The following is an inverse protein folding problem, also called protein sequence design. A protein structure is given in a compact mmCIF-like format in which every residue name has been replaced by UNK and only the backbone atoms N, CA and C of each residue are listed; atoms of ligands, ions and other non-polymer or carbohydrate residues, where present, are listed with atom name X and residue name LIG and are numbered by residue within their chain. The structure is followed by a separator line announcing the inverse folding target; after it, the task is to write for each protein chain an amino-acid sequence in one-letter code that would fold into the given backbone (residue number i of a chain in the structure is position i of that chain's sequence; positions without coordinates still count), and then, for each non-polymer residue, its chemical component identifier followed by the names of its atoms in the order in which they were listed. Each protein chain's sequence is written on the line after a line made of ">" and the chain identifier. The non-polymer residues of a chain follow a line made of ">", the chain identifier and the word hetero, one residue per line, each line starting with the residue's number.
data_IF_013851868571
#
_entry.id   IF_013851868571
#
_cell.length_a   1.000
_cell.length_b   1.000
_cell.length_c   1.000
_cell.angle_alpha   90.00
_cell.angle_beta   90.00
_cell.angle_gamma   90.00
#
_symmetry.space_group_name_H-M   'P 1'
#
loop_
_entity.id
_entity.type
_entity.pdbx_description
1 polymer ?
#
# COMPACT_ATOMS: atom_id res chain seq x y z
N UNK A 1 -14.19 17.91 8.49
CA UNK A 1 -12.46 16.70 8.54
C UNK A 1 -12.24 16.62 7.25
N UNK A 2 -10.82 16.91 6.92
CA UNK A 2 -10.56 16.41 5.87
C UNK A 2 -10.61 15.14 5.38
N UNK A 3 -11.07 14.51 4.36
CA UNK A 3 -10.63 12.96 4.14
C UNK A 3 -9.54 13.03 3.44
N UNK A 4 -8.55 12.90 4.32
CA UNK A 4 -7.32 12.65 3.85
C UNK A 4 -6.92 10.95 3.90
N UNK A 5 -6.36 10.56 3.11
CA UNK A 5 -6.44 9.85 2.20
C UNK A 5 -5.08 9.10 2.37
N UNK A 6 -4.21 7.91 3.17
CA UNK A 6 -3.05 7.77 2.62
C UNK A 6 -3.16 5.94 2.79
N UNK A 7 -2.23 5.84 1.50
CA UNK A 7 -2.67 4.33 1.19
C UNK A 7 -1.09 3.47 1.29
N UNK A 8 -0.35 2.59 2.15
CA UNK A 8 1.07 1.71 2.46
C UNK A 8 0.33 0.44 1.35
N UNK A 9 1.36 0.65 0.15
CA UNK A 9 1.18 -0.55 -0.69
C UNK A 9 2.15 -1.96 -0.15
N UNK A 10 1.28 -2.65 0.00
CA UNK A 10 2.27 -3.70 0.58
C UNK A 10 2.62 -3.64 2.12
N UNK A 11 1.47 -2.51 2.63
CA UNK A 11 2.16 -2.68 3.87
C UNK A 11 1.49 -3.57 4.97
N UNK A 12 2.21 -3.42 5.95
CA UNK A 12 1.84 -3.96 7.11
C UNK A 12 1.40 -3.11 8.59
N UNK A 13 2.24 -2.84 9.66
CA UNK A 13 2.04 -2.39 10.48
C UNK A 13 2.85 -1.13 10.83
N UNK A 14 3.35 -1.03 10.17
CA UNK A 14 4.95 0.00 10.29
C UNK A 14 4.44 1.00 9.87
N UNK A 15 2.91 2.28 9.68
CA UNK A 15 2.79 3.17 9.73
C UNK A 15 1.05 3.10 10.14
N UNK A 16 0.91 4.02 11.33
CA UNK A 16 -0.38 4.27 11.92
C UNK A 16 -1.14 5.38 11.01
N UNK A 17 -2.61 4.58 10.91
CA UNK A 17 -3.60 5.76 10.42
C UNK A 17 -3.98 5.78 9.01
N UNK A 18 -3.05 4.54 8.17
CA UNK A 18 -3.54 4.74 6.90
C UNK A 18 -3.90 2.79 6.53
N UNK A 19 -4.09 3.21 4.97
CA UNK A 19 -5.03 1.72 4.99
C UNK A 19 -4.05 1.32 4.24
N UNK A 20 -3.68 0.32 4.43
CA UNK A 20 -2.49 -0.82 3.88
C UNK A 20 -3.29 -1.82 2.79
N UNK A 21 -2.42 -1.84 1.94
CA UNK A 21 -2.83 -3.07 0.66
C UNK A 21 -1.72 -4.13 1.13
N UNK A 22 -2.45 -5.26 0.92
CA UNK A 22 -1.87 -6.55 0.52
C UNK A 22 -2.46 -7.48 -0.45
N UNK A 23 -2.01 -8.34 -1.27
CA UNK A 23 -2.17 -9.13 -2.38
C UNK A 23 -3.31 -10.34 -1.57
N UNK A 24 -3.69 -11.48 -2.26
CA UNK A 24 -4.53 -12.44 -1.77
C UNK A 24 -3.66 -12.98 -0.93
N UNK A 25 -2.01 -13.71 -1.04
CA UNK A 25 -1.61 -13.91 -0.27
C UNK A 25 -1.72 -13.89 1.25
N UNK A 26 -2.11 -12.63 1.70
CA UNK A 26 -2.11 -12.30 2.94
C UNK A 26 -3.35 -13.05 3.52
N UNK A 27 -4.06 -13.52 2.74
CA UNK A 27 -5.02 -14.42 3.67
C UNK A 27 -4.72 -15.87 3.27
N UNK A 28 -3.18 -16.50 2.91
CA UNK A 28 -2.94 -17.69 3.60
C UNK A 28 -3.09 -17.88 5.35
N UNK A 29 -3.33 -18.56 5.39
CA UNK A 29 -2.81 -19.22 7.24
C UNK A 29 -1.36 -19.49 7.49
N UNK A 30 -0.78 -19.54 6.30
CA UNK A 30 0.53 -19.00 6.49
C UNK A 30 1.51 -17.88 6.47
N UNK A 31 0.53 -17.21 5.84
CA UNK A 31 1.14 -15.58 6.12
C UNK A 31 1.38 -14.99 7.59
N UNK A 32 2.53 -13.97 7.86
CA UNK A 32 2.96 -13.15 8.85
C UNK A 32 3.38 -12.37 8.80
N UNK A 33 3.16 -11.23 9.65
CA UNK A 33 3.78 -9.67 9.60
C UNK A 33 5.17 -10.01 9.48
N UNK A 34 6.10 -9.40 8.21
CA UNK A 34 6.97 -9.52 8.36
C UNK A 34 7.85 -8.62 9.82
N UNK A 35 7.40 -7.97 9.98
CA UNK A 35 7.87 -6.81 11.45
C UNK A 35 7.70 -7.23 12.85
N UNK A 36 6.75 -8.09 13.15
CA UNK A 36 6.41 -8.92 14.23
C UNK A 36 5.44 -10.37 14.44
N UNK A 37 5.42 -10.86 13.45
CA UNK A 37 5.05 -12.36 13.12
C UNK A 37 3.41 -12.30 13.20
N UNK A 38 3.13 -11.42 13.39
CA UNK A 38 1.03 -11.58 13.27
C UNK A 38 0.83 -11.66 12.20
N UNK A 39 -0.52 -12.18 12.09
CA UNK A 39 -1.17 -13.05 11.24
C UNK A 39 -1.93 -11.36 10.64
N UNK A 40 -3.07 -11.30 9.38
CA UNK A 40 -3.99 -10.50 9.12
C UNK A 40 -4.88 -10.24 10.12
N UNK A 41 -5.60 -11.41 10.66
CA UNK A 41 -6.36 -11.20 11.65
C UNK A 41 -6.21 -10.74 12.65
N UNK A 42 -4.93 -10.89 13.54
CA UNK A 42 -4.35 -10.19 14.44
C UNK A 42 -3.84 -8.81 14.11
N UNK A 43 -3.67 -8.54 13.16
CA UNK A 43 -3.60 -6.98 12.78
C UNK A 43 -4.79 -6.02 12.89
N UNK A 44 -6.09 -6.90 12.07
CA UNK A 44 -7.03 -6.27 11.74
C UNK A 44 -7.54 -6.12 13.56
N UNK A 45 -7.80 -6.87 14.19
CA UNK A 45 -7.92 -6.79 15.58
C UNK A 45 -7.38 -6.17 16.33
N UNK A 46 -6.26 -5.84 15.99
CA UNK A 46 -5.30 -4.39 16.63
C UNK A 46 -5.69 -3.16 16.06
N UNK A 47 -6.16 -2.69 15.19
CA UNK A 47 -7.10 -1.64 14.27
C UNK A 47 -6.19 -1.47 13.43
N UNK A 48 -5.35 -1.81 12.51
CA UNK A 48 -4.99 -1.45 11.38
C UNK A 48 -6.36 -1.88 10.00
N UNK A 49 -6.08 -1.28 9.24
CA UNK A 49 -7.09 -1.05 8.20
C UNK A 49 -6.75 -1.82 7.35
N UNK A 50 -7.13 -2.73 6.42
CA UNK A 50 -6.59 -3.64 5.31
C UNK A 50 -7.19 -4.08 4.07
N UNK A 51 -7.19 -3.49 2.66
CA UNK A 51 -7.48 -3.96 1.88
C UNK A 51 -6.81 -5.10 1.17
N UNK A 52 -7.84 -5.85 0.47
CA UNK A 52 -6.94 -7.23 -0.29
C UNK A 52 -7.16 -6.99 -1.55
N UNK A 53 -6.31 -6.93 -2.44
CA UNK A 53 -6.53 -6.69 -4.06
C UNK A 53 -5.16 -7.07 -4.09
N UNK A 54 -5.71 -6.76 -6.18
CA UNK A 54 -4.37 -7.24 -7.02
C UNK A 54 -3.64 -5.64 -6.79
N UNK A 55 -1.88 -6.17 -7.18
CA UNK A 55 -1.57 -5.02 -7.26
C UNK A 55 -1.53 -3.47 -8.60
N UNK A 56 -2.49 -4.46 -9.45
CA UNK A 56 -2.95 -3.72 -10.94
C UNK A 56 -3.47 -4.50 -11.35
N UNK A 57 -4.94 -3.68 -12.00
CA UNK A 57 -5.49 -2.13 -10.89
C UNK A 57 -5.60 -2.14 -9.93
N UNK A 58 -5.05 -1.00 -9.33
CA UNK A 58 -5.60 -0.84 -7.65
C UNK A 58 -7.25 -0.77 -7.60
N UNK A 59 -7.97 -0.66 -6.59
CA UNK A 59 -9.03 -0.22 -6.11
C UNK A 59 -9.65 0.91 -6.32
N UNK A 60 -8.42 1.79 -6.20
CA UNK A 60 -8.76 2.99 -5.94
C UNK A 60 -9.29 4.06 -7.09
N UNK A 61 -9.94 5.09 -6.94
CA UNK A 61 -10.25 5.99 -8.01
C UNK A 61 -8.70 6.89 -8.54
N UNK A 62 -8.95 7.31 -9.59
CA UNK A 62 -8.04 8.62 -9.73
C UNK A 62 -8.28 9.55 -8.92
N UNK A 63 -6.88 10.15 -8.43
CA UNK A 63 -6.77 11.51 -8.13
C UNK A 63 -7.88 11.51 -6.44
N UNK A 64 -7.62 10.11 -6.05
CA UNK A 64 -8.33 9.95 -4.74
C UNK A 64 -7.27 9.87 -3.57
N UNK A 65 -5.71 9.77 -3.29
CA UNK A 65 -5.33 9.35 -2.15
C UNK A 65 -4.09 11.25 -2.27
N UNK A 66 -3.95 10.92 -0.77
CA UNK A 66 -3.22 12.24 -0.53
C UNK A 66 -1.69 11.92 0.02
N UNK A 67 -1.58 10.89 -0.30
CA UNK A 67 -0.14 10.13 -0.10
C UNK A 67 -0.04 8.81 -0.44
N UNK A 68 1.03 7.65 -1.02
CA UNK A 68 1.71 6.74 -1.00
C UNK A 68 2.75 6.22 -0.50
N UNK A 69 2.91 5.20 0.31
CA UNK A 69 3.90 4.18 0.82
C UNK A 69 4.45 3.31 -0.44
N UNK A 70 5.62 3.17 -0.16
CA UNK A 70 6.39 1.87 -0.72
C UNK A 70 7.40 1.77 -0.17
N UNK A 71 7.47 0.21 0.97
CA UNK A 71 8.36 -0.18 1.60
C UNK A 71 9.01 -1.69 1.53
N UNK A 72 10.00 -1.25 1.11
CA UNK A 72 10.29 -2.50 1.02
C UNK A 72 9.71 -3.22 -0.47
N UNK A 73 9.23 -2.91 -1.43
CA UNK A 73 8.04 -3.04 -2.28
C UNK A 73 8.80 -2.99 -3.76
N UNK A 74 8.97 -4.42 -4.82
CA UNK A 74 9.51 -3.91 -6.07
C UNK A 74 8.44 -2.67 -6.78
N UNK A 75 8.93 -2.46 -7.51
CA UNK A 75 7.94 -1.17 -8.42
C UNK A 75 8.54 -1.49 -9.42
N UNK A 76 7.87 -0.98 -10.60
CA UNK A 76 8.06 -1.57 -12.27
C UNK A 76 8.61 -2.66 -12.65
N UNK A 77 8.81 -3.55 -11.72
CA UNK A 77 9.44 -5.12 -11.96
C UNK A 77 9.15 -6.10 -12.45
N UNK A 78 9.50 -6.50 -13.52
CA UNK A 78 8.50 -7.40 -14.42
C UNK A 78 8.37 -8.93 -13.08
N UNK A 79 7.86 -8.74 -12.28
CA UNK A 79 7.45 -10.25 -11.32
C UNK A 79 6.26 -10.86 -12.27
N UNK A 80 7.19 -12.43 -12.60
CA UNK A 80 6.28 -13.44 -12.99
C UNK A 80 5.12 -14.08 -11.73
N UNK A 81 5.40 -13.14 -10.55
CA UNK A 81 5.01 -14.01 -9.33
C UNK A 81 3.85 -12.50 -8.92
N UNK A 82 3.81 -11.81 -9.97
CA UNK A 82 2.95 -10.34 -9.80
C UNK A 82 3.08 -9.54 -8.42
N UNK A 83 4.33 -9.44 -7.48
CA UNK A 83 4.11 -8.75 -6.18
C UNK A 83 4.22 -7.69 -6.47
N UNK A 84 4.77 -7.14 -7.75
CA UNK A 84 5.41 -5.46 -7.97
C UNK A 84 4.43 -4.94 -7.97
N UNK A 85 4.73 -3.23 -7.74
CA UNK A 85 3.42 -2.59 -7.91
C UNK A 85 3.32 -1.75 -9.37
N UNK A 86 2.78 -1.13 -9.89
CA UNK A 86 3.54 -0.31 -10.75
C UNK A 86 3.25 1.30 -10.62
N UNK A 87 4.44 1.79 -10.81
CA UNK A 87 4.59 3.64 -10.94
C UNK A 87 3.45 4.26 -11.29
N UNK A 88 3.04 3.72 -12.52
CA UNK A 88 1.75 4.41 -12.98
C UNK A 88 0.49 4.73 -12.32
N UNK A 89 -0.09 3.53 -11.44
CA UNK A 89 -0.84 3.09 -10.96
C UNK A 89 -1.07 4.22 -9.46
N UNK A 90 0.28 4.21 -9.29
CA UNK A 90 0.38 4.89 -7.90
C UNK A 90 0.28 6.68 -8.90
N UNK A 91 0.77 7.05 -9.79
CA UNK A 91 0.52 8.10 -10.06
C UNK A 91 -0.84 8.65 -10.63
N UNK A 92 -1.64 7.61 -11.16
CA UNK A 92 -2.88 8.41 -10.84
C UNK A 92 -3.86 7.92 -9.63
N UNK A 93 -3.79 7.89 -8.73
CA UNK A 93 -4.58 7.54 -7.86
C UNK A 93 -4.35 8.50 -6.63
N UNK A 94 -3.03 8.88 -7.02
CA UNK A 94 -2.93 10.63 -6.42
C UNK A 94 -3.37 11.78 -6.91
N UNK A 95 -4.10 11.99 -6.25
CA UNK A 95 -4.37 14.19 -6.28
C UNK A 95 -2.86 14.86 -6.72
N UNK A 96 -3.58 16.11 -7.38
CA UNK A 96 -2.33 16.75 -7.63
C UNK A 96 -1.65 17.23 -6.68
N UNK A 97 -0.32 17.72 -6.60
CA UNK A 97 0.16 17.93 -5.04
C UNK A 97 0.46 16.46 -4.13
N UNK A 98 -0.48 15.61 -4.15
CA UNK A 98 -0.13 14.42 -3.41
C UNK A 98 1.56 13.87 -3.74
N UNK A 99 1.42 12.92 -2.80
CA UNK A 99 2.98 12.83 -2.35
C UNK A 99 3.27 11.10 -2.62
N UNK A 100 4.36 10.43 -3.33
CA UNK A 100 4.73 9.01 -3.32
C UNK A 100 6.19 8.66 -2.17
N UNK A 101 6.20 8.50 -1.07
CA UNK A 101 6.83 8.29 0.01
C UNK A 101 7.85 6.31 -0.40
N UNK A 102 8.68 6.56 -0.96
CA UNK A 102 9.42 5.09 -1.01
C UNK A 102 10.58 5.05 0.01
N UNK A 103 10.60 3.91 0.83
CA UNK A 103 11.32 3.76 1.46
C UNK A 103 11.78 5.23 2.44
N UNK A 104 10.76 5.62 2.95
CA UNK A 104 11.34 6.58 3.90
C UNK A 104 11.66 8.17 3.14
N UNK A 105 11.63 7.77 1.67
CA UNK A 105 11.82 9.16 1.11
C UNK A 105 11.40 9.57 0.06
N UNK A 106 10.99 10.93 0.11
CA UNK A 106 10.18 11.34 -0.89
C UNK A 106 10.84 11.27 -2.63
N UNK A 107 9.78 10.44 -3.11
CA UNK A 107 10.08 9.63 -4.57
C UNK A 107 9.73 10.75 -5.56
N UNK A 108 8.33 11.25 -5.24
CA UNK A 108 8.17 12.04 -6.27
C UNK A 108 6.39 12.53 -5.74
N UNK A 109 6.63 13.96 -6.14
CA UNK A 109 5.24 14.75 -5.52
C UNK A 109 4.41 15.06 -7.41
N UNK A 110 2.93 14.46 -7.32
CA UNK A 110 2.07 14.94 -8.34
C UNK A 110 1.84 16.36 -8.68
N UNK A 111 2.16 16.94 -10.15
CA UNK A 111 1.83 18.31 -10.40
C UNK A 111 1.05 18.53 -10.36
#
# INVERSE_FOLDING_TARGET
>A
MSGRIEINLGGESEIPGVINQQGPWALSPNWRCSRDGRTLQQLVADGYIFIICPNAPLPFPDHSADRVYTNSVPVDMNSLLGLGVQSSEIRRILKPGGEWIRDGVLEWTKP
#
